data_IF_628481517560
#
_entry.id   IF_628481517560
#
_cell.length_a   1.000
_cell.length_b   1.000
_cell.length_c   1.000
_cell.angle_alpha   90.00
_cell.angle_beta   90.00
_cell.angle_gamma   90.00
#
_symmetry.space_group_name_H-M   'P 1'
#
loop_
_entity.id
_entity.type
_entity.pdbx_description
1 polymer ?
#
# COMPACT_ATOMS: atom_id res chain seq x y z
N UNK A 1 -49.92 4.42 95.48
CA UNK A 1 -48.66 3.71 95.74
C UNK A 1 -48.07 4.61 94.75
N UNK A 2 -47.68 5.71 94.38
CA UNK A 2 -46.89 6.86 93.11
C UNK A 2 -45.56 6.30 92.70
N UNK A 3 -44.95 5.40 91.98
CA UNK A 3 -43.91 5.58 91.99
C UNK A 3 -42.87 6.14 91.47
N UNK A 4 -41.80 7.34 91.31
CA UNK A 4 -41.28 8.01 90.99
C UNK A 4 -40.30 7.43 90.08
N UNK A 5 -40.49 6.75 89.20
CA UNK A 5 -39.84 6.17 87.81
C UNK A 5 -39.46 7.15 86.93
N UNK A 6 -40.01 7.91 86.97
CA UNK A 6 -40.09 9.19 85.89
C UNK A 6 -38.50 9.88 86.51
N UNK A 7 -38.46 10.24 87.76
CA UNK A 7 -37.32 10.59 88.64
C UNK A 7 -36.04 10.29 88.16
N UNK A 8 -36.05 8.57 88.81
CA UNK A 8 -35.14 7.62 88.13
C UNK A 8 -34.71 7.58 86.90
N UNK A 9 -35.51 7.67 85.83
CA UNK A 9 -35.03 7.70 84.57
C UNK A 9 -34.43 8.48 84.20
N UNK A 10 -34.73 9.98 84.64
CA UNK A 10 -34.12 11.44 84.23
C UNK A 10 -33.07 11.32 85.10
N UNK A 11 -32.67 10.52 86.28
CA UNK A 11 -31.31 11.19 86.58
C UNK A 11 -30.27 9.66 85.93
N UNK A 12 -30.78 8.64 85.62
CA UNK A 12 -30.27 7.87 84.81
C UNK A 12 -29.73 8.37 83.40
N UNK A 13 -30.48 9.39 82.57
CA UNK A 13 -30.06 9.53 81.50
C UNK A 13 -28.86 10.27 81.81
N UNK A 14 -29.40 11.54 82.59
CA UNK A 14 -28.23 13.03 82.94
C UNK A 14 -26.62 11.78 83.53
N UNK A 15 -26.54 11.07 84.01
CA UNK A 15 -25.33 9.69 83.88
C UNK A 15 -24.96 9.34 83.07
N UNK A 16 -26.00 8.90 82.08
CA UNK A 16 -25.23 8.18 80.72
C UNK A 16 -24.89 9.08 79.79
N UNK A 17 -25.41 10.35 79.91
CA UNK A 17 -25.07 11.45 78.67
C UNK A 17 -23.85 12.28 79.33
N UNK A 18 -24.12 12.51 80.52
CA UNK A 18 -22.18 12.33 81.64
C UNK A 18 -20.98 11.70 80.63
N UNK A 19 -21.83 10.77 81.12
CA UNK A 19 -20.42 9.64 80.85
C UNK A 19 -19.77 9.60 79.80
N UNK A 20 -21.40 9.56 79.05
CA UNK A 20 -20.63 9.86 76.85
C UNK A 20 -19.93 11.25 76.78
N UNK A 21 -20.53 11.85 77.29
CA UNK A 21 -19.65 13.82 77.15
C UNK A 21 -17.80 13.53 77.17
N UNK A 22 -18.07 12.39 78.77
CA UNK A 22 -17.02 12.46 79.17
C UNK A 22 -15.53 11.43 78.36
N UNK A 23 -16.17 10.88 77.73
CA UNK A 23 -14.93 9.74 77.11
C UNK A 23 -15.20 10.59 75.19
N UNK A 24 -15.94 11.33 74.58
CA UNK A 24 -15.77 11.67 73.84
C UNK A 24 -15.16 13.61 73.43
N UNK A 25 -15.67 14.24 75.13
CA UNK A 25 -14.72 15.51 74.74
C UNK A 25 -13.06 15.47 74.49
N UNK A 26 -12.40 14.24 75.26
CA UNK A 26 -11.18 14.53 75.03
C UNK A 26 -10.48 14.22 73.61
N UNK A 27 -11.08 13.39 73.02
CA UNK A 27 -10.94 13.02 71.67
C UNK A 27 -10.80 14.40 70.85
N UNK A 28 -12.07 15.36 71.36
CA UNK A 28 -12.43 16.14 70.40
C UNK A 28 -11.18 17.66 70.87
N UNK A 29 -10.91 17.23 71.95
CA UNK A 29 -9.95 18.36 72.07
C UNK A 29 -8.68 18.27 71.72
N UNK A 30 -8.06 17.00 71.99
CA UNK A 30 -6.92 16.71 71.49
C UNK A 30 -6.50 16.27 69.76
N UNK A 31 -7.45 16.40 69.10
CA UNK A 31 -7.80 17.01 67.30
C UNK A 31 -6.89 17.97 66.99
N UNK A 32 -6.87 19.17 67.95
CA UNK A 32 -6.06 20.32 67.42
C UNK A 32 -4.50 19.90 67.87
N UNK A 33 -3.44 18.69 68.45
CA UNK A 33 -2.54 18.71 68.73
C UNK A 33 -2.28 17.59 67.62
N UNK A 34 -3.38 16.93 67.56
CA UNK A 34 -2.50 15.65 66.37
C UNK A 34 -2.81 16.47 65.03
N UNK A 35 -2.92 17.44 64.63
CA UNK A 35 -3.21 17.90 63.19
C UNK A 35 -2.17 19.50 63.42
N UNK A 36 -1.63 19.75 64.14
CA UNK A 36 -0.92 20.72 64.43
C UNK A 36 0.67 20.04 62.98
N UNK A 37 0.57 20.34 62.26
CA UNK A 37 1.95 19.92 61.37
C UNK A 37 2.74 20.86 62.34
N UNK A 38 4.12 20.25 62.52
CA UNK A 38 4.92 20.91 63.49
C UNK A 38 5.71 22.09 61.43
N UNK A 39 5.66 23.23 61.74
CA UNK A 39 6.18 23.94 60.85
C UNK A 39 8.01 23.75 61.19
N UNK A 40 8.38 23.13 60.95
CA UNK A 40 10.23 23.07 60.95
C UNK A 40 9.82 24.24 60.21
N UNK A 41 10.32 24.98 60.26
CA UNK A 41 10.53 26.97 59.94
C UNK A 41 12.11 26.61 60.04
N UNK A 42 12.39 26.30 58.30
CA UNK A 42 13.84 25.72 58.20
C UNK A 42 14.54 27.29 58.62
N UNK A 43 15.55 27.01 59.29
CA UNK A 43 16.22 28.37 59.99
C UNK A 43 16.93 28.89 58.44
N UNK A 44 16.18 30.23 57.90
CA UNK A 44 16.80 30.52 56.96
C UNK A 44 17.12 29.90 55.63
N UNK A 45 16.79 29.67 54.99
CA UNK A 45 16.74 28.68 53.91
C UNK A 45 18.14 29.00 53.54
N UNK A 46 19.19 28.50 52.82
CA UNK A 46 20.41 29.01 52.62
C UNK A 46 20.26 28.88 50.91
N UNK A 47 19.72 29.83 50.57
CA UNK A 47 19.51 30.04 49.41
C UNK A 47 21.01 30.64 48.52
N UNK A 48 22.55 31.12 49.38
CA UNK A 48 23.04 31.00 49.01
C UNK A 48 23.40 32.35 49.17
N UNK A 49 24.50 33.84 48.73
CA UNK A 49 24.63 34.50 48.67
C UNK A 49 23.90 34.84 47.32
N UNK A 50 23.66 35.40 46.65
CA UNK A 50 23.08 36.28 45.45
C UNK A 50 24.27 36.51 44.56
N UNK A 51 25.47 35.86 43.83
CA UNK A 51 26.67 36.33 43.19
C UNK A 51 26.43 36.51 42.09
N UNK A 52 27.15 37.39 41.18
CA UNK A 52 27.05 37.30 39.70
C UNK A 52 27.00 36.35 38.99
N UNK A 53 27.86 35.60 39.06
CA UNK A 53 27.80 34.22 38.93
C UNK A 53 26.72 33.23 38.31
N UNK A 54 25.81 33.02 40.01
CA UNK A 54 24.39 32.32 40.26
C UNK A 54 23.08 33.20 39.43
N UNK A 55 23.14 34.69 39.28
CA UNK A 55 22.67 35.46 39.00
C UNK A 55 22.36 35.18 37.35
N UNK A 56 23.87 34.97 36.82
CA UNK A 56 24.10 34.32 35.54
C UNK A 56 23.62 33.19 35.01
N UNK A 57 23.81 32.35 35.87
CA UNK A 57 23.42 30.61 36.07
C UNK A 57 22.26 30.65 35.91
N UNK A 58 21.18 31.38 36.49
CA UNK A 58 20.00 31.24 36.93
C UNK A 58 19.37 31.95 35.89
N UNK A 59 20.05 33.20 34.72
CA UNK A 59 19.43 33.59 33.84
C UNK A 59 19.28 32.32 32.73
N UNK A 60 20.66 31.96 32.40
CA UNK A 60 21.17 30.80 31.72
C UNK A 60 20.02 29.59 31.65
N UNK A 61 19.60 29.24 32.63
CA UNK A 61 19.01 28.54 33.18
C UNK A 61 17.57 27.82 32.60
N UNK A 62 17.02 29.62 32.91
CA UNK A 62 15.84 30.37 32.89
C UNK A 62 15.72 30.35 31.22
N UNK A 63 16.61 30.78 30.27
CA UNK A 63 16.50 30.93 28.84
C UNK A 63 16.68 29.37 28.30
N UNK A 64 17.30 28.28 29.00
CA UNK A 64 17.22 27.16 27.86
C UNK A 64 15.77 26.87 27.83
N UNK A 65 15.61 26.35 26.56
CA UNK A 65 15.02 25.71 25.62
C UNK A 65 14.94 24.06 26.62
N UNK A 66 14.33 24.30 27.89
CA UNK A 66 13.94 22.42 28.19
C UNK A 66 13.50 21.72 27.43
N UNK A 67 13.15 20.53 26.45
CA UNK A 67 12.72 19.83 26.17
C UNK A 67 12.62 18.44 26.92
N UNK A 68 11.65 18.04 27.74
CA UNK A 68 11.13 16.71 28.23
C UNK A 68 11.26 15.79 27.30
N UNK A 69 12.51 15.22 27.10
CA UNK A 69 12.02 13.48 27.05
C UNK A 69 11.87 12.63 27.50
N UNK A 70 10.89 11.72 27.11
CA UNK A 70 10.41 10.25 28.06
C UNK A 70 11.82 9.73 28.16
N UNK A 71 11.75 9.41 29.53
CA UNK A 71 13.11 8.41 30.06
C UNK A 71 13.12 7.49 29.43
N UNK A 72 14.09 6.65 28.95
CA UNK A 72 14.08 5.18 28.04
C UNK A 72 14.43 4.63 29.56
N UNK A 73 13.74 3.68 29.82
CA UNK A 73 13.60 2.78 30.49
C UNK A 73 13.77 1.12 30.11
N UNK A 74 15.17 0.06 30.21
CA UNK A 74 15.07 -1.32 29.53
C UNK A 74 14.05 -1.94 30.07
N UNK A 75 13.40 -2.56 29.38
CA UNK A 75 12.48 -3.32 29.13
C UNK A 75 10.57 -2.90 29.02
N UNK A 76 11.18 -0.97 29.26
CA UNK A 76 9.40 -0.60 28.74
C UNK A 76 9.65 0.37 27.33
N UNK A 77 8.61 -0.59 26.64
CA UNK A 77 8.52 0.24 25.06
C UNK A 77 8.62 1.72 25.08
N UNK A 78 9.12 2.29 24.48
CA UNK A 78 9.04 3.72 24.04
C UNK A 78 8.00 4.26 23.77
N UNK A 79 6.94 4.98 24.24
CA UNK A 79 5.61 5.67 23.97
C UNK A 79 5.25 6.55 24.69
N UNK A 80 4.90 7.68 23.95
CA UNK A 80 4.30 9.09 24.56
C UNK A 80 3.88 9.18 25.53
N UNK A 81 3.93 9.67 26.43
CA UNK A 81 3.43 9.77 27.72
C UNK A 81 2.62 10.87 27.90
N UNK A 82 1.27 11.46 28.05
CA UNK A 82 0.68 12.69 28.57
C UNK A 82 1.32 12.72 30.01
N UNK A 83 1.53 13.98 29.97
CA UNK A 83 1.69 14.19 31.86
C UNK A 83 0.54 14.78 32.49
N UNK A 84 -0.44 15.33 31.63
CA UNK A 84 -1.39 15.56 31.93
C UNK A 84 -2.70 14.75 31.73
N UNK A 85 -2.76 13.93 31.20
CA UNK A 85 -3.65 13.05 30.86
C UNK A 85 -3.55 11.45 31.27
N UNK A 86 -4.31 10.09 31.59
CA UNK A 86 -4.52 8.93 31.40
C UNK A 86 -4.36 8.63 29.96
N UNK A 87 -3.15 7.71 30.03
CA UNK A 87 -3.15 6.45 29.23
C UNK A 87 -4.21 6.10 28.95
N UNK A 88 -4.54 5.72 27.01
CA UNK A 88 -5.96 5.33 26.74
C UNK A 88 -5.72 3.44 26.95
N UNK A 89 -6.03 3.36 27.57
CA UNK A 89 -6.51 1.58 28.33
C UNK A 89 -7.86 0.56 27.51
N UNK A 90 -7.84 0.02 26.18
CA UNK A 90 -8.92 -0.93 25.78
C UNK A 90 -9.44 -2.00 27.06
N UNK A 91 -10.14 -1.90 27.74
CA UNK A 91 -10.10 -3.71 28.25
C UNK A 91 -11.10 -4.85 26.96
N UNK A 92 -10.76 -6.41 27.10
CA UNK A 92 -10.79 -7.18 26.27
C UNK A 92 -10.83 -8.04 27.06
N UNK A 93 -11.65 -9.32 27.33
CA UNK A 93 -11.25 -10.61 28.12
C UNK A 93 -10.61 -10.51 29.21
N UNK A 94 -11.01 -9.49 30.07
CA UNK A 94 -10.11 -8.82 31.27
C UNK A 94 -9.14 -8.62 31.39
N UNK A 95 -8.22 -8.94 29.82
CA UNK A 95 -7.00 -7.88 29.98
C UNK A 95 -7.09 -6.15 29.33
N UNK A 96 -6.03 -5.72 29.56
CA UNK A 96 -5.33 -4.24 29.74
C UNK A 96 -4.47 -4.47 28.52
N UNK A 97 -5.39 -3.84 27.11
CA UNK A 97 -3.83 -3.30 25.89
C UNK A 97 -4.08 -1.96 26.35
N UNK A 98 -3.26 -1.39 26.37
CA UNK A 98 -2.32 -0.10 26.32
C UNK A 98 -2.44 0.16 24.69
N UNK A 99 -3.15 1.13 24.19
CA UNK A 99 -3.58 2.07 22.92
C UNK A 99 -2.23 2.70 22.23
N UNK A 100 -1.38 3.16 22.98
CA UNK A 100 -0.22 4.02 22.79
C UNK A 100 1.14 2.99 22.52
N UNK A 101 0.82 1.46 23.17
CA UNK A 101 2.28 0.80 23.36
C UNK A 101 2.85 0.00 22.11
N UNK A 102 3.17 0.04 21.29
CA UNK A 102 3.35 -0.58 19.73
C UNK A 102 3.67 -2.08 19.72
N UNK A 103 3.85 -2.54 21.38
CA UNK A 103 3.85 -4.22 21.97
C UNK A 103 2.59 -4.45 22.02
N UNK A 104 1.41 -3.59 22.07
CA UNK A 104 0.38 -4.31 22.70
C UNK A 104 -0.20 -5.10 21.36
N UNK A 105 -1.16 -6.08 22.01
CA UNK A 105 -1.80 -6.82 21.03
C UNK A 105 -3.12 -5.89 20.52
N UNK A 106 -2.78 -5.85 19.16
CA UNK A 106 -3.56 -5.30 18.23
C UNK A 106 -4.85 -6.00 17.87
N UNK A 107 -6.67 -4.87 18.62
CA UNK A 107 -7.73 -4.85 18.71
C UNK A 107 -7.93 -4.60 17.17
N UNK A 108 -7.75 -4.69 16.43
CA UNK A 108 -8.45 -4.95 14.65
C UNK A 108 -6.96 -5.48 13.86
N UNK A 109 -6.28 -6.64 14.08
CA UNK A 109 -5.45 -6.49 13.20
C UNK A 109 -5.95 -6.54 11.60
N UNK A 110 -5.06 -5.71 10.08
CA UNK A 110 -3.66 -5.24 11.10
C UNK A 110 -3.53 -4.03 11.31
N UNK A 111 -4.30 -3.39 11.91
CA UNK A 111 -4.11 -1.96 12.21
C UNK A 111 -3.33 -1.69 13.87
N UNK A 112 -2.55 -0.71 13.72
CA UNK A 112 -1.94 -0.37 14.34
C UNK A 112 -2.89 0.41 15.77
N UNK A 113 -3.15 0.06 16.61
CA UNK A 113 -3.82 0.62 18.12
C UNK A 113 -3.49 2.21 18.20
N UNK A 114 -2.31 2.74 18.10
CA UNK A 114 -2.10 4.29 18.33
C UNK A 114 -2.40 4.89 17.21
N UNK A 115 -2.92 4.15 15.55
CA UNK A 115 -3.44 4.99 14.50
C UNK A 115 -4.36 5.04 14.61
N UNK A 116 -4.99 4.02 14.90
CA UNK A 116 -6.77 3.47 15.00
C UNK A 116 -7.36 4.66 15.96
N UNK A 117 -6.43 4.51 17.28
CA UNK A 117 -7.23 5.88 18.36
C UNK A 117 -6.84 7.31 17.87
N UNK A 118 -6.12 7.30 16.86
CA UNK A 118 -5.95 8.85 16.24
C UNK A 118 -6.99 9.14 15.29
N UNK A 119 -6.77 8.46 13.96
CA UNK A 119 -7.64 8.60 12.84
C UNK A 119 -8.62 8.23 12.81
N UNK A 120 -9.38 6.64 13.88
CA UNK A 120 -10.51 5.89 13.51
C UNK A 120 -11.83 6.50 14.51
N UNK A 121 -12.77 6.24 14.09
CA UNK A 121 -14.02 6.74 14.45
C UNK A 121 -13.86 5.74 16.15
N UNK A 122 -13.81 4.81 16.29
CA UNK A 122 -13.66 3.64 17.71
C UNK A 122 -12.90 2.73 17.53
N UNK A 123 -11.42 2.18 17.83
CA UNK A 123 -10.63 1.12 17.75
C UNK A 123 -11.32 -0.08 17.84
N UNK A 124 -12.84 -0.05 18.74
CA UNK A 124 -13.42 -1.47 19.51
C UNK A 124 -14.41 -1.65 17.94
N UNK A 125 -14.71 -0.84 16.84
CA UNK A 125 -16.10 -1.13 16.11
C UNK A 125 -15.52 -2.55 14.81
N UNK A 126 -16.37 -3.18 14.85
CA UNK A 126 -16.39 -4.65 14.12
C UNK A 126 -16.19 -4.56 12.61
N UNK A 127 -16.79 -2.97 12.05
CA UNK A 127 -16.98 -3.07 11.03
C UNK A 127 -15.91 -1.96 10.50
N UNK A 128 -14.89 -1.64 11.27
CA UNK A 128 -13.88 -0.28 11.75
C UNK A 128 -12.70 -0.80 10.49
N UNK A 129 -12.63 -1.88 9.76
CA UNK A 129 -11.79 -2.30 8.59
C UNK A 129 -12.71 -1.89 7.15
N UNK A 130 -13.66 -1.96 6.83
CA UNK A 130 -15.01 -1.69 6.03
C UNK A 130 -15.15 -0.52 5.91
N UNK A 131 -14.76 0.40 6.79
CA UNK A 131 -15.90 1.53 6.79
C UNK A 131 -15.02 2.60 6.46
N UNK A 132 -15.64 3.48 5.13
CA UNK A 132 -15.17 4.67 4.69
C UNK A 132 -16.25 5.47 5.08
N UNK A 133 -15.65 6.66 6.07
CA UNK A 133 -16.64 7.39 6.74
C UNK A 133 -16.84 9.02 6.54
N UNK A 134 -15.27 9.51 5.40
CA UNK A 134 -15.50 10.52 4.73
C UNK A 134 -15.92 10.18 2.82
N UNK A 135 -16.22 8.86 2.12
CA UNK A 135 -16.66 8.64 1.37
C UNK A 135 -16.48 8.93 0.15
N UNK A 136 -14.59 9.07 0.51
CA UNK A 136 -13.86 9.19 -0.90
C UNK A 136 -13.56 8.12 -1.44
N UNK A 137 -13.72 6.72 -0.69
CA UNK A 137 -13.96 5.40 -2.06
C UNK A 137 -12.73 4.61 -1.55
N UNK A 138 -12.51 4.82 -0.13
CA UNK A 138 -10.97 3.69 -0.05
C UNK A 138 -11.51 3.89 1.43
N UNK A 139 -11.18 2.59 2.12
CA UNK A 139 -11.77 2.08 3.56
C UNK A 139 -10.39 2.66 4.33
N UNK A 140 -10.56 2.28 5.68
CA UNK A 140 -9.49 2.11 7.15
C UNK A 140 -8.37 1.84 6.58
N UNK A 141 -8.71 0.55 5.82
CA UNK A 141 -7.69 -0.34 5.79
C UNK A 141 -6.93 -0.21 4.44
N UNK A 142 -7.66 0.31 3.38
CA UNK A 142 -6.71 0.64 2.39
C UNK A 142 -5.95 2.09 2.81
N UNK A 143 -6.30 2.59 3.75
CA UNK A 143 -5.53 4.32 4.03
C UNK A 143 -4.65 3.89 4.84
N UNK A 144 -4.41 2.80 5.68
CA UNK A 144 -3.71 2.77 6.65
C UNK A 144 -2.61 1.69 6.00
N UNK A 145 -3.05 0.96 5.02
CA UNK A 145 -1.68 0.27 4.35
C UNK A 145 -1.35 1.47 3.03
N UNK A 146 -2.17 2.28 2.54
CA UNK A 146 -1.31 3.67 1.64
C UNK A 146 -0.75 4.42 1.79
N UNK A 147 -0.65 4.68 3.02
CA UNK A 147 0.21 6.08 3.84
C UNK A 147 0.04 5.98 5.00
N UNK A 148 -1.01 5.61 5.80
CA UNK A 148 -1.70 5.77 6.70
C UNK A 148 -2.27 7.27 7.45
N UNK A 149 -3.01 7.53 5.88
CA UNK A 149 -3.97 8.77 5.94
C UNK A 149 -4.66 8.93 6.93
N UNK A 150 -6.01 9.99 6.97
CA UNK A 150 -6.65 10.28 7.39
C UNK A 150 -8.20 9.78 6.87
N UNK A 151 -8.76 8.90 8.00
CA UNK A 151 -9.95 8.17 6.81
C UNK A 151 -11.26 9.18 7.09
N UNK A 152 -10.90 10.46 8.45
CA UNK A 152 -11.96 11.35 8.36
C UNK A 152 -12.11 12.71 7.72
N UNK A 153 -10.93 12.65 6.89
CA UNK A 153 -10.63 13.51 5.57
C UNK A 153 -10.64 13.52 3.99
N UNK A 154 -11.42 13.53 3.46
CA UNK A 154 -11.61 13.53 2.03
C UNK A 154 -10.89 13.73 1.20
N UNK A 155 -9.66 14.93 1.91
CA UNK A 155 -8.40 15.31 0.64
C UNK A 155 -7.22 14.41 1.10
N UNK A 156 -7.10 13.76 2.59
CA UNK A 156 -5.89 12.76 2.83
C UNK A 156 -6.58 11.36 2.34
N UNK A 157 -6.24 11.15 1.38
CA UNK A 157 -6.45 9.91 0.89
C UNK A 157 -5.15 9.06 -0.24
N UNK A 158 -4.80 7.76 -0.26
CA UNK A 158 -3.95 7.03 -0.65
C UNK A 158 -3.85 7.59 -2.26
N UNK A 159 -3.21 7.27 -2.70
CA UNK A 159 -2.58 7.66 -4.74
C UNK A 159 -3.71 6.82 -5.35
N UNK A 160 -4.19 7.42 -5.92
CA UNK A 160 -5.36 7.03 -6.69
C UNK A 160 -4.73 5.60 -7.69
N UNK A 161 -3.57 5.43 -7.87
CA UNK A 161 -2.72 3.99 -8.10
C UNK A 161 -3.03 3.19 -7.61
N UNK A 162 -3.91 2.94 -6.45
CA UNK A 162 -4.00 1.62 -5.49
C UNK A 162 -5.34 1.05 -6.14
N UNK A 163 -6.03 2.10 -6.75
CA UNK A 163 -7.35 1.47 -6.98
C UNK A 163 -7.23 0.91 -8.61
N UNK A 164 -5.98 0.81 -9.02
CA UNK A 164 -5.56 0.51 -10.32
C UNK A 164 -5.67 -1.06 -10.12
N UNK A 165 -6.37 -2.11 -10.54
CA UNK A 165 -6.15 -3.58 -11.25
C UNK A 165 -5.90 -4.00 -12.54
N UNK A 166 -5.23 -4.86 -12.64
CA UNK A 166 -5.16 -5.89 -14.01
C UNK A 166 -5.80 -6.39 -14.25
N UNK A 167 -6.80 -5.99 -15.09
CA UNK A 167 -8.21 -6.78 -15.48
C UNK A 167 -7.55 -7.72 -16.37
N UNK A 168 -7.48 -8.20 -17.51
CA UNK A 168 -6.86 -8.80 -18.27
C UNK A 168 -5.54 -8.30 -19.19
N UNK A 169 -4.67 -9.07 -19.36
CA UNK A 169 -4.09 -9.39 -20.59
C UNK A 169 -4.16 -10.19 -21.81
N UNK A 170 -4.10 -9.49 -23.12
CA UNK A 170 -4.11 -9.45 -23.96
C UNK A 170 -2.92 -9.84 -25.21
N UNK A 171 -3.22 -10.75 -26.07
CA UNK A 171 -1.93 -11.07 -26.74
C UNK A 171 -2.23 -11.00 -27.87
N UNK A 172 -1.43 -10.16 -28.97
CA UNK A 172 -1.68 -10.26 -30.10
C UNK A 172 0.27 -10.98 -30.69
N UNK A 173 -0.11 -12.20 -31.49
CA UNK A 173 0.97 -13.16 -31.91
C UNK A 173 1.12 -12.99 -33.39
N UNK A 174 2.21 -12.89 -34.10
CA UNK A 174 2.47 -12.26 -35.51
C UNK A 174 3.59 -13.80 -35.76
N UNK A 175 3.48 -14.42 -36.39
CA UNK A 175 3.65 -15.46 -36.93
C UNK A 175 4.62 -15.64 -38.36
N UNK A 176 5.97 -15.49 -38.80
CA UNK A 176 6.88 -16.22 -39.95
C UNK A 176 6.93 -17.30 -39.99
N UNK A 177 6.65 -17.95 -41.01
CA UNK A 177 6.25 -19.22 -41.29
C UNK A 177 7.05 -19.40 -42.13
N UNK A 178 8.49 -19.98 -42.38
CA UNK A 178 9.43 -20.26 -43.85
C UNK A 178 8.70 -21.95 -44.39
N UNK A 179 7.98 -21.82 -45.74
CA UNK A 179 7.25 -22.95 -46.44
C UNK A 179 8.21 -23.70 -47.48
N UNK A 180 8.37 -23.02 -48.10
CA UNK A 180 8.99 -23.21 -49.15
C UNK A 180 10.31 -22.23 -49.70
N UNK A 181 11.26 -23.14 -50.24
CA UNK A 181 12.52 -22.37 -50.72
C UNK A 181 13.37 -23.31 -51.45
N UNK A 182 12.74 -23.77 -52.49
CA UNK A 182 13.73 -24.66 -53.40
C UNK A 182 13.20 -24.76 -55.38
N UNK A 183 12.48 -23.70 -55.21
CA UNK A 183 11.64 -23.82 -56.21
C UNK A 183 12.88 -23.16 -57.56
N UNK A 184 12.42 -23.54 -58.60
CA UNK A 184 13.04 -23.45 -59.62
C UNK A 184 13.46 -21.87 -60.35
N UNK A 185 12.27 -21.62 -59.48
CA UNK A 185 12.37 -19.69 -59.76
C UNK A 185 13.09 -18.36 -59.59
N UNK A 186 13.84 -19.72 -58.19
CA UNK A 186 14.58 -18.70 -57.17
C UNK A 186 13.32 -18.18 -56.09
N UNK A 187 12.35 -18.37 -55.88
CA UNK A 187 10.90 -17.88 -55.44
C UNK A 187 11.14 -18.59 -53.69
N UNK A 188 11.25 -17.58 -52.67
CA UNK A 188 10.80 -18.32 -51.52
C UNK A 188 9.14 -18.35 -50.74
N UNK A 189 8.48 -19.36 -50.34
CA UNK A 189 7.43 -19.16 -49.81
C UNK A 189 7.77 -18.60 -48.38
N UNK A 190 7.25 -17.83 -47.82
CA UNK A 190 7.02 -17.46 -46.56
C UNK A 190 5.77 -16.83 -46.51
N UNK A 191 5.09 -17.80 -45.02
CA UNK A 191 3.70 -17.47 -44.70
C UNK A 191 3.47 -16.65 -43.49
N UNK A 192 3.08 -15.30 -43.54
CA UNK A 192 2.73 -14.67 -42.38
C UNK A 192 0.91 -15.11 -41.78
N UNK A 193 1.15 -15.30 -40.71
CA UNK A 193 -0.06 -15.37 -39.68
C UNK A 193 -0.22 -15.10 -38.57
N UNK A 194 -0.91 -13.72 -38.55
CA UNK A 194 -1.33 -13.03 -37.35
C UNK A 194 -2.79 -13.49 -37.01
N UNK A 195 -2.65 -13.40 -35.28
CA UNK A 195 -3.80 -13.33 -34.37
C UNK A 195 -3.59 -11.74 -34.15
N UNK A 196 -4.50 -11.06 -33.85
CA UNK A 196 -5.04 -9.93 -33.33
C UNK A 196 -6.27 -9.83 -32.91
N UNK A 197 -5.67 -9.27 -31.63
CA UNK A 197 -6.46 -8.59 -30.55
C UNK A 197 -7.71 -7.54 -31.05
N UNK A 198 -7.48 -6.83 -31.97
CA UNK A 198 -8.18 -5.53 -32.18
C UNK A 198 -9.20 -5.69 -33.08
N UNK A 199 -9.51 -6.74 -33.64
CA UNK A 199 -10.74 -7.03 -34.62
C UNK A 199 -12.14 -7.13 -33.46
N UNK A 200 -13.48 -6.01 -33.08
CA UNK A 200 -14.13 -6.20 -32.46
C UNK A 200 -14.94 -5.54 -33.74
N UNK A 201 -15.84 -7.13 -34.31
CA UNK A 201 -15.90 -8.18 -34.14
C UNK A 201 -14.88 -9.39 -34.15
N UNK A 202 -14.59 -9.88 -32.72
CA UNK A 202 -13.68 -10.78 -33.01
C UNK A 202 -13.95 -12.23 -33.61
N UNK A 203 -13.43 -11.92 -35.35
CA UNK A 203 -13.89 -13.09 -36.15
C UNK A 203 -13.06 -12.85 -37.39
N UNK A 204 -12.07 -12.83 -37.28
CA UNK A 204 -11.38 -13.76 -38.60
C UNK A 204 -10.24 -14.84 -38.26
N UNK A 205 -10.53 -16.51 -38.78
CA UNK A 205 -9.16 -16.74 -39.09
C UNK A 205 -7.62 -16.65 -38.55
N UNK A 206 -6.69 -16.17 -38.35
CA UNK A 206 -5.66 -15.64 -38.37
C UNK A 206 -5.07 -15.42 -39.89
N UNK A 207 -5.25 -14.43 -39.99
CA UNK A 207 -4.86 -14.03 -41.29
C UNK A 207 -3.68 -14.46 -42.23
N UNK A 208 -3.82 -15.94 -42.59
CA UNK A 208 -2.69 -16.29 -43.22
C UNK A 208 -2.60 -15.89 -44.80
N UNK A 209 -1.27 -15.20 -44.80
CA UNK A 209 -1.30 -14.98 -46.33
C UNK A 209 0.70 -15.77 -46.61
N UNK A 210 0.00 -16.11 -47.41
CA UNK A 210 1.86 -16.91 -48.37
C UNK A 210 1.70 -16.20 -49.53
N UNK A 211 3.33 -15.56 -49.11
CA UNK A 211 3.81 -14.90 -49.74
C UNK A 211 5.47 -15.33 -50.85
N UNK A 212 5.30 -15.45 -52.19
CA UNK A 212 6.33 -15.74 -53.08
C UNK A 212 7.22 -14.58 -52.77
N UNK A 213 8.49 -14.58 -52.30
CA UNK A 213 9.25 -13.50 -52.44
C UNK A 213 10.50 -13.53 -53.06
N UNK A 214 11.10 -12.84 -53.92
CA UNK A 214 12.93 -13.22 -54.34
C UNK A 214 13.59 -12.87 -53.61
N UNK A 215 15.10 -13.00 -53.71
CA UNK A 215 15.96 -12.66 -52.68
C UNK A 215 16.06 -10.97 -52.78
N UNK A 216 16.00 -10.17 -51.64
CA UNK A 216 16.66 -8.94 -51.63
C UNK A 216 15.20 -7.83 -51.92
N UNK A 217 14.42 -8.75 -52.02
CA UNK A 217 12.61 -7.94 -52.04
C UNK A 217 11.98 -7.82 -50.77
N UNK A 218 11.86 -6.90 -50.42
CA UNK A 218 10.91 -6.44 -49.73
C UNK A 218 9.66 -6.94 -48.92
N UNK A 219 8.96 -7.05 -47.98
CA UNK A 219 7.79 -8.03 -48.02
C UNK A 219 7.03 -7.70 -46.41
N UNK A 220 6.28 -8.21 -45.73
CA UNK A 220 5.25 -7.88 -44.79
C UNK A 220 4.14 -7.16 -44.59
N UNK A 221 3.28 -7.64 -45.00
CA UNK A 221 1.60 -7.32 -45.94
C UNK A 221 0.92 -6.92 -43.95
N UNK A 222 1.20 -7.00 -43.24
CA UNK A 222 0.35 -7.20 -41.97
C UNK A 222 0.91 -5.39 -41.31
N UNK A 223 -0.80 -4.90 -41.20
CA UNK A 223 -0.35 -3.90 -40.49
C UNK A 223 0.58 -3.73 -39.55
N UNK A 224 1.28 -2.88 -39.34
CA UNK A 224 2.72 -2.67 -38.00
C UNK A 224 3.46 -3.71 -38.83
N UNK A 225 3.70 -3.80 -39.76
CA UNK A 225 5.23 -4.18 -40.36
C UNK A 225 5.21 -4.58 -41.98
N UNK A 226 4.49 -3.58 -42.11
CA UNK A 226 4.15 -2.89 -43.37
C UNK A 226 5.79 -2.47 -44.35
N UNK A 227 6.18 -3.51 -44.88
CA UNK A 227 7.97 -3.34 -45.80
C UNK A 227 8.58 -3.84 -44.63
N UNK A 228 8.58 -4.29 -43.67
CA UNK A 228 9.64 -4.07 -42.46
C UNK A 228 10.76 -5.07 -42.93
N UNK A 229 10.51 -6.74 -43.40
CA UNK A 229 11.25 -7.60 -43.75
C UNK A 229 11.53 -7.55 -44.88
N UNK A 230 13.10 -7.98 -45.22
CA UNK A 230 13.57 -8.35 -46.62
C UNK A 230 14.46 -9.71 -46.04
N UNK A 231 14.19 -10.44 -47.56
CA UNK A 231 15.32 -11.66 -47.61
C UNK A 231 16.77 -11.19 -48.20
N UNK A 232 17.71 -11.46 -46.94
CA UNK A 232 19.34 -11.06 -47.44
C UNK A 232 20.22 -12.33 -47.60
N UNK A 233 19.83 -13.59 -47.26
CA UNK A 233 20.45 -14.82 -47.67
C UNK A 233 19.59 -16.23 -47.63
N UNK A 234 20.41 -17.56 -48.35
CA UNK A 234 19.23 -18.55 -48.40
C UNK A 234 20.67 -19.93 -48.25
N UNK A 235 20.76 -20.30 -46.95
CA UNK A 235 21.42 -21.90 -46.94
C UNK A 235 20.42 -22.85 -47.05
N UNK A 236 21.06 -24.00 -48.01
CA UNK A 236 20.52 -25.32 -48.00
C UNK A 236 20.80 -26.09 -46.95
N UNK A 237 20.44 -26.18 -46.36
CA UNK A 237 20.63 -27.26 -45.28
C UNK A 237 19.31 -28.74 -45.32
N UNK A 238 20.23 -29.69 -45.05
CA UNK A 238 19.40 -31.03 -44.54
C UNK A 238 19.83 -31.24 -43.26
N UNK A 239 18.83 -32.05 -42.41
CA UNK A 239 18.50 -32.51 -41.22
C UNK A 239 18.94 -33.62 -41.42
N UNK A 240 19.29 -35.13 -40.45
CA UNK A 240 19.15 -35.95 -39.98
C UNK A 240 17.20 -36.47 -40.01
N UNK A 241 16.87 -37.20 -40.64
CA UNK A 241 15.57 -37.48 -40.12
C UNK A 241 15.47 -38.13 -38.72
N UNK A 242 14.14 -38.32 -38.05
CA UNK A 242 13.66 -39.45 -37.17
C UNK A 242 13.98 -40.73 -37.59
N UNK A 243 13.34 -41.57 -37.12
CA UNK A 243 13.56 -43.18 -37.06
C UNK A 243 13.35 -43.38 -38.45
N UNK A 244 14.96 -44.09 -39.03
CA UNK A 244 14.97 -44.07 -40.45
C UNK A 244 15.94 -42.89 -41.32
N UNK A 245 16.34 -42.04 -41.15
CA UNK A 245 17.85 -41.63 -41.45
C UNK A 245 17.44 -41.24 -42.74
N UNK A 246 16.19 -40.77 -43.15
CA UNK A 246 16.53 -39.74 -44.31
C UNK A 246 16.51 -38.57 -44.25
N UNK A 247 17.29 -37.89 -44.71
CA UNK A 247 17.84 -36.64 -44.34
C UNK A 247 16.23 -35.59 -44.56
N UNK A 248 15.84 -34.61 -44.18
CA UNK A 248 14.80 -33.99 -44.16
C UNK A 248 15.50 -32.21 -44.45
N UNK A 249 14.89 -31.71 -45.65
CA UNK A 249 15.24 -30.61 -45.43
C UNK A 249 14.65 -29.78 -44.45
N UNK A 250 16.20 -29.22 -44.44
CA UNK A 250 16.15 -27.51 -43.11
C UNK A 250 16.77 -26.29 -43.28
N UNK A 251 16.21 -26.10 -44.22
CA UNK A 251 16.78 -25.15 -45.16
C UNK A 251 17.13 -23.85 -44.10
N UNK A 252 17.50 -22.44 -44.26
CA UNK A 252 17.96 -21.59 -43.10
C UNK A 252 17.36 -20.04 -44.16
N UNK A 253 16.68 -19.14 -44.41
CA UNK A 253 16.41 -18.64 -44.86
C UNK A 253 16.83 -17.24 -43.96
N UNK A 254 17.44 -15.80 -44.27
CA UNK A 254 18.03 -15.19 -43.39
C UNK A 254 17.51 -14.00 -43.72
N UNK A 255 16.49 -12.76 -42.95
CA UNK A 255 15.83 -12.16 -43.02
C UNK A 255 16.52 -10.93 -42.19
N UNK A 256 16.50 -9.58 -42.92
CA UNK A 256 16.93 -8.67 -41.60
C UNK A 256 15.18 -8.04 -42.09
N UNK A 257 15.32 -7.48 -40.60
CA UNK A 257 14.16 -6.46 -40.17
C UNK A 257 14.83 -5.17 -40.09
N UNK A 258 14.17 -4.52 -40.92
CA UNK A 258 14.37 -2.83 -41.10
C UNK A 258 14.37 -2.27 -39.27
N UNK A 259 13.17 -2.49 -39.13
CA UNK A 259 12.76 -1.80 -37.72
C UNK A 259 14.14 -1.90 -36.46
N UNK A 260 13.99 -3.43 -36.31
CA UNK A 260 14.90 -3.77 -35.32
C UNK A 260 16.90 -3.50 -35.94
N UNK A 261 16.53 -3.43 -36.78
CA UNK A 261 18.35 -3.49 -37.43
C UNK A 261 19.05 -4.61 -37.68
N UNK A 262 18.14 -5.56 -37.20
CA UNK A 262 18.80 -7.25 -36.48
C UNK A 262 18.33 -8.33 -37.99
N UNK A 263 19.30 -8.91 -38.51
CA UNK A 263 19.16 -10.18 -38.77
C UNK A 263 18.75 -11.01 -38.06
N UNK A 264 17.81 -12.16 -38.20
CA UNK A 264 17.17 -13.54 -37.92
C UNK A 264 17.17 -14.77 -39.10
N UNK A 265 17.53 -15.42 -38.53
CA UNK A 265 17.11 -17.50 -39.14
C UNK A 265 16.00 -17.74 -39.19
N UNK A 266 15.21 -17.73 -40.06
CA UNK A 266 13.54 -19.00 -40.19
C UNK A 266 14.02 -20.21 -40.34
N UNK A 267 13.76 -21.27 -40.16
CA UNK A 267 14.38 -22.63 -40.29
C UNK A 267 13.35 -23.21 -40.80
N UNK A 268 12.80 -24.07 -41.74
CA UNK A 268 12.15 -24.88 -42.32
C UNK A 268 11.17 -25.29 -41.65
N UNK A 269 9.70 -24.81 -42.04
CA UNK A 269 8.55 -24.93 -41.11
C UNK A 269 8.68 -24.57 -39.91
N UNK A 270 9.53 -24.10 -39.41
CA UNK A 270 9.77 -23.83 -37.84
C UNK A 270 8.93 -22.08 -37.68
N UNK A 271 7.84 -22.05 -37.05
CA UNK A 271 7.43 -20.47 -36.88
C UNK A 271 8.15 -19.94 -36.38
N UNK A 272 8.68 -18.66 -36.27
CA UNK A 272 8.86 -17.42 -35.42
C UNK A 272 8.02 -16.92 -35.10
N UNK A 273 7.62 -16.84 -33.66
CA UNK A 273 6.65 -15.92 -33.17
C UNK A 273 7.31 -14.49 -32.71
N UNK A 274 6.65 -13.83 -32.67
CA UNK A 274 6.83 -12.31 -32.24
C UNK A 274 5.15 -11.86 -31.60
N UNK A 275 5.49 -11.74 -30.29
CA UNK A 275 3.93 -11.75 -29.20
C UNK A 275 4.02 -10.22 -28.99
N UNK A 276 2.72 -9.94 -29.03
CA UNK A 276 2.62 -8.08 -28.20
C UNK A 276 1.71 -8.34 -27.33
N UNK A 277 2.13 -7.88 -25.93
CA UNK A 277 1.34 -7.80 -24.83
C UNK A 277 0.69 -6.85 -25.13
N UNK A 278 -0.99 -6.89 -24.32
CA UNK A 278 -1.71 -5.29 -24.07
C UNK A 278 -2.30 -5.68 -22.53
N UNK A 279 -2.15 -4.58 -21.89
CA UNK A 279 -2.67 -4.61 -20.94
C UNK A 279 -4.07 -3.92 -20.77
N UNK A 280 -5.21 -4.45 -19.72
CA UNK A 280 -6.29 -3.71 -19.34
C UNK A 280 -6.57 -3.58 -18.17
N UNK A 281 -6.41 -2.06 -17.62
CA UNK A 281 -6.31 -1.86 -16.63
C UNK A 281 -8.28 -1.52 -15.96
N UNK A 282 -8.62 -1.92 -15.04
CA UNK A 282 -9.87 -1.77 -14.57
C UNK A 282 -9.32 -0.33 -12.90
N UNK A 283 -9.73 0.54 -12.70
CA UNK A 283 -9.60 1.43 -12.10
C UNK A 283 -11.35 1.54 -11.11
N UNK A 284 -11.14 0.61 -9.78
CA UNK A 284 -11.91 0.54 -9.03
C UNK A 284 -11.87 1.68 -7.87
N UNK A 285 -12.33 3.18 -8.30
CA UNK A 285 -12.66 3.60 -7.71
C UNK A 285 -14.21 4.21 -7.51
N UNK A 286 -15.19 3.72 -6.29
CA UNK A 286 -16.76 4.22 -6.35
C UNK A 286 -17.13 5.73 -7.06
N UNK A 287 -17.80 5.56 -7.97
CA UNK A 287 -18.17 6.83 -8.81
C UNK A 287 -17.43 6.94 -9.96
N UNK A 288 -16.23 6.37 -10.09
CA UNK A 288 -15.63 6.64 -11.02
C UNK A 288 -14.95 5.44 -12.05
N UNK A 289 -16.04 4.01 -11.35
CA UNK A 289 -15.33 3.20 -11.86
C UNK A 289 -14.64 3.40 -13.28
N UNK A 290 -13.91 2.97 -14.05
CA UNK A 290 -13.66 2.60 -15.65
C UNK A 290 -12.48 1.69 -15.73
N UNK A 291 -12.82 1.15 -17.32
CA UNK A 291 -12.03 0.26 -17.92
C UNK A 291 -10.90 1.07 -18.90
N UNK A 292 -9.84 0.64 -18.79
CA UNK A 292 -9.03 1.46 -19.49
C UNK A 292 -8.39 0.81 -19.61
N UNK A 293 -7.81 1.13 -21.35
CA UNK A 293 -6.82 0.35 -22.56
C UNK A 293 -7.84 -0.48 -23.50
N UNK A 294 -7.16 -1.28 -24.07
CA UNK A 294 -5.71 -2.09 -23.86
C UNK A 294 -4.71 -0.89 -24.22
N UNK A 295 -3.91 -1.12 -23.38
CA UNK A 295 -2.40 -0.76 -23.63
C UNK A 295 -1.24 -1.26 -23.71
N UNK A 296 -0.14 -1.02 -24.45
CA UNK A 296 0.83 -1.92 -24.61
C UNK A 296 2.07 -0.60 -24.26
N UNK A 297 3.27 -1.53 -24.44
CA UNK A 297 4.38 -0.60 -23.27
C UNK A 297 4.99 0.37 -24.22
N UNK A 298 5.13 1.67 -23.42
CA UNK A 298 5.33 2.64 -23.88
C UNK A 298 3.99 3.50 -23.99
N UNK A 299 3.24 3.43 -24.09
CA UNK A 299 1.55 4.03 -23.88
C UNK A 299 1.12 4.46 -22.64
N UNK A 300 0.48 5.93 -22.28
CA UNK A 300 0.37 6.28 -21.56
C UNK A 300 -1.28 7.07 -21.27
N UNK A 301 -1.60 7.26 -20.03
CA UNK A 301 -3.42 7.39 -20.65
C UNK A 301 -3.33 8.10 -18.92
N UNK A 302 -4.54 8.94 -19.07
CA UNK A 302 -5.01 9.75 -17.70
C UNK A 302 -5.82 9.24 -16.99
N UNK A 303 -6.17 9.30 -15.45
CA UNK A 303 -7.49 9.02 -14.95
C UNK A 303 -8.01 10.35 -14.93
N UNK A 304 -9.79 9.68 -15.32
CA UNK A 304 -10.61 11.34 -15.01
C UNK A 304 -10.47 12.01 -13.55
N UNK A 305 -10.39 11.68 -12.12
CA UNK A 305 -10.09 11.89 -10.96
C UNK A 305 -9.18 12.66 -10.94
N UNK A 306 -8.01 12.45 -11.04
CA UNK A 306 -6.44 13.30 -11.85
C UNK A 306 -5.93 13.69 -13.08
N UNK A 307 -6.61 14.82 -12.92
CA UNK A 307 -6.35 15.46 -14.81
C UNK A 307 -4.97 15.97 -14.59
N UNK A 308 -4.59 15.83 -15.57
CA UNK A 308 -2.73 16.28 -15.47
C UNK A 308 -1.82 15.08 -15.14
N UNK A 309 -2.23 14.35 -14.85
CA UNK A 309 -1.44 13.10 -14.22
C UNK A 309 -1.35 11.88 -15.43
N UNK A 310 -0.33 11.65 -15.88
CA UNK A 310 0.11 10.54 -16.90
C UNK A 310 0.05 9.27 -16.30
N UNK A 311 -0.32 8.11 -16.52
CA UNK A 311 0.42 7.10 -16.50
C UNK A 311 0.77 6.29 -17.64
N UNK A 312 2.57 5.87 -17.13
CA UNK A 312 2.64 4.86 -18.76
C UNK A 312 3.68 3.69 -18.72
N UNK A 313 2.58 2.56 -19.11
CA UNK A 313 3.22 1.28 -18.97
C UNK A 313 4.68 0.73 -19.19
N UNK A 314 5.63 1.00 -18.31
CA UNK A 314 7.12 0.81 -18.49
C UNK A 314 7.49 -0.92 -19.09
N UNK A 315 6.35 -1.85 -18.69
CA UNK A 315 7.18 -2.95 -18.50
C UNK A 315 5.81 -3.77 -18.00
N UNK A 316 5.50 -4.75 -19.29
CA UNK A 316 4.50 -5.87 -19.48
C UNK A 316 5.07 -7.62 -19.55
N UNK A 317 4.89 -7.90 -18.63
CA UNK A 317 5.46 -9.59 -19.00
C UNK A 317 4.59 -10.36 -19.14
N UNK A 318 3.55 -10.14 -19.99
CA UNK A 318 2.53 -11.44 -20.33
C UNK A 318 2.03 -12.22 -19.60
N UNK A 319 1.97 -11.86 -18.28
CA UNK A 319 1.65 -12.68 -17.31
C UNK A 319 0.90 -12.16 -15.94
N UNK A 320 -0.50 -12.09 -15.55
CA UNK A 320 -1.01 -11.91 -14.33
C UNK A 320 -0.55 -11.75 -13.36
N UNK A 321 0.65 -12.55 -13.02
CA UNK A 321 0.91 -12.59 -11.83
C UNK A 321 2.24 -11.73 -11.30
N UNK A 322 2.69 -11.50 -12.65
CA UNK A 322 3.91 -10.40 -12.90
C UNK A 322 3.31 -9.11 -12.79
N UNK A 323 2.22 -8.52 -12.60
CA UNK A 323 1.82 -7.75 -13.02
C UNK A 323 2.36 -6.37 -14.08
N UNK A 324 1.66 -5.64 -14.14
CA UNK A 324 2.49 -4.12 -15.26
C UNK A 324 2.88 -3.25 -14.37
N UNK A 325 4.14 -2.73 -14.74
CA UNK A 325 4.87 -1.62 -14.41
C UNK A 325 4.01 0.05 -14.99
N UNK A 326 4.03 0.85 -13.88
CA UNK A 326 3.50 2.23 -14.39
C UNK A 326 4.60 3.17 -14.05
N UNK A 327 4.56 4.32 -14.48
CA UNK A 327 5.45 5.33 -14.53
C UNK A 327 4.20 6.75 -14.17
N UNK A 328 4.24 6.80 -12.99
CA UNK A 328 3.30 7.69 -12.81
C UNK A 328 4.19 9.07 -13.11
N UNK A 329 3.51 10.42 -13.68
CA UNK A 329 3.85 11.52 -14.46
C UNK A 329 3.35 12.94 -14.31
N UNK A 330 3.42 13.66 -13.02
CA UNK A 330 2.55 14.64 -13.14
C UNK A 330 3.15 16.03 -12.94
N UNK A 331 2.96 17.20 -12.63
CA UNK A 331 2.98 18.52 -12.78
C UNK A 331 4.35 18.56 -12.68
N UNK A 332 4.64 18.05 -11.06
CA UNK A 332 6.32 17.94 -10.66
C UNK A 332 7.19 17.44 -11.62
N UNK A 333 6.89 16.01 -12.48
CA UNK A 333 7.48 15.89 -13.59
C UNK A 333 7.46 14.19 -12.69
N UNK A 334 8.32 13.20 -12.97
CA UNK A 334 7.90 11.48 -12.95
C UNK A 334 8.16 11.40 -11.57
N UNK A 335 7.35 10.46 -11.24
CA UNK A 335 7.62 9.93 -9.49
C UNK A 335 9.09 9.10 -9.82
N UNK A 336 9.64 9.19 -9.06
CA UNK A 336 10.74 8.65 -8.99
C UNK A 336 10.93 6.91 -8.76
N UNK A 337 9.80 6.65 -8.29
CA UNK A 337 9.28 4.84 -7.98
C UNK A 337 8.54 4.56 -9.30
N UNK A 338 8.40 3.61 -9.45
CA UNK A 338 7.63 2.46 -10.59
C UNK A 338 6.60 2.05 -9.95
N UNK A 339 5.26 2.08 -10.58
CA UNK A 339 4.00 1.58 -9.50
C UNK A 339 3.90 0.43 -9.77
N UNK A 340 3.71 -1.17 -9.39
CA UNK A 340 3.63 -2.33 -10.04
C UNK A 340 1.81 -2.44 -9.58
N UNK A 341 0.90 -2.63 -10.89
CA UNK A 341 -0.19 -2.94 -10.59
C UNK A 341 -0.09 -4.32 -11.43
N UNK A 342 -1.18 -5.70 -9.97
CA UNK A 342 -0.97 -7.03 -10.26
C UNK A 342 -2.41 -6.98 -10.59
N UNK A 343 -2.67 -8.15 -10.80
CA UNK A 343 -3.69 -8.92 -10.87
C UNK A 343 -4.31 -8.92 -9.23
N UNK A 344 -5.72 -8.33 -9.06
CA UNK A 344 -6.57 -8.06 -7.59
C UNK A 344 -7.80 -9.19 -8.07
N UNK A 345 -8.00 -9.04 -6.92
CA UNK A 345 -9.81 -9.81 -7.15
C UNK A 345 -10.35 -8.35 -6.78
N UNK A 346 -11.22 -8.61 -7.92
CA UNK A 346 -11.83 -7.73 -8.33
C UNK A 346 -12.81 -7.01 -6.89
N UNK A 347 -12.85 -6.27 -6.17
CA UNK A 347 -13.92 -6.17 -5.08
C UNK A 347 -14.98 -5.57 -5.51
N UNK A 348 -16.11 -7.10 -4.83
CA UNK A 348 -16.98 -7.33 -5.19
C UNK A 348 -18.16 -7.08 -4.18
#
# INVERSE_FOLDING_TARGET
>A
MNKHYDKIILVFVVIVTGALAAVWIPGYLGLKTKFQVEEKSSGSALFGKASAEGIQETIDHLQRDVRWVTPTLEGVPQKPLPLTRSIPIWVQNDKEIDLLDPDAPQIRPPLDNSWALKNGESVGRNDLLTLDEDKDGYNTLEEFNGGKTDPGDPESHPSYSTKLILSEIKEDAYALIYRTGDNPDGEFGVREEATRYEADPPRVPPRRKSHFLKMNTDFGNHPGHEDRYKITAFEKKTAPGGAGGIPVPAHLLTIADKTSGKEFKLEYKKPKLETIYYAVIDFQLPGSESKLGPFKVGESFELSTEPDVKYEIIELQGTLEKGVKLRKTGPDGASPQDITVSAGKKNA
#
